data_IF_593842535785
#
_entry.id   IF_593842535785
#
_cell.length_a   1.000
_cell.length_b   1.000
_cell.length_c   1.000
_cell.angle_alpha   90.00
_cell.angle_beta   90.00
_cell.angle_gamma   90.00
#
_symmetry.space_group_name_H-M   'P 1'
#
loop_
_entity.id
_entity.type
_entity.pdbx_description
1 polymer ?
#
# COMPACT_ATOMS: atom_id res chain seq x y z
N UNK A 1 23.87 -10.15 22.69
CA UNK A 1 23.08 -10.62 22.53
C UNK A 1 23.44 -12.57 22.06
N UNK A 2 22.66 -13.65 21.80
CA UNK A 2 23.30 -14.99 21.84
C UNK A 2 22.15 -15.36 20.97
N UNK A 3 22.49 -16.12 19.70
CA UNK A 3 21.32 -16.49 18.78
C UNK A 3 20.38 -17.79 19.71
N UNK A 4 18.70 -17.53 19.23
CA UNK A 4 17.88 -18.29 19.92
C UNK A 4 17.80 -19.96 19.11
N UNK A 5 17.78 -20.76 20.47
CA UNK A 5 17.45 -22.11 19.44
C UNK A 5 16.64 -22.11 18.51
N UNK A 6 17.55 -23.55 17.56
CA UNK A 6 16.46 -23.96 16.51
C UNK A 6 15.64 -24.78 16.91
N UNK A 7 14.44 -24.22 17.08
CA UNK A 7 12.94 -24.90 17.25
C UNK A 7 11.80 -23.79 17.02
N UNK A 8 10.67 -24.22 16.56
CA UNK A 8 9.57 -23.20 15.84
C UNK A 8 9.19 -22.65 17.00
N UNK A 9 9.27 -21.34 17.26
CA UNK A 9 8.04 -20.60 18.41
C UNK A 9 6.44 -20.65 17.93
N UNK A 10 6.02 -20.57 19.07
CA UNK A 10 4.49 -20.23 19.19
C UNK A 10 4.35 -18.63 18.58
N UNK A 11 3.71 -18.85 17.51
CA UNK A 11 3.58 -17.23 16.47
C UNK A 11 1.72 -16.34 17.66
N UNK A 12 2.06 -15.34 17.65
CA UNK A 12 1.68 -14.26 17.85
C UNK A 12 0.58 -14.45 17.10
N UNK A 13 -0.96 -14.61 17.60
CA UNK A 13 -2.12 -14.88 16.44
C UNK A 13 -3.17 -13.61 16.64
N UNK A 14 -2.72 -12.87 17.39
CA UNK A 14 -3.97 -11.96 17.51
C UNK A 14 -3.24 -10.84 16.46
N UNK A 15 -4.09 -9.93 16.45
CA UNK A 15 -4.05 -8.85 15.19
C UNK A 15 -3.58 -7.53 16.00
N UNK A 16 -2.65 -6.99 15.45
CA UNK A 16 -2.07 -5.42 15.99
C UNK A 16 -2.38 -4.10 15.22
N UNK A 17 -2.06 -4.53 13.92
CA UNK A 17 -1.78 -3.41 12.75
C UNK A 17 -2.90 -3.43 12.00
N UNK A 18 -3.22 -2.11 11.59
CA UNK A 18 -5.11 -1.92 10.87
C UNK A 18 -4.45 -1.03 10.01
N UNK A 19 -5.03 -1.02 8.64
CA UNK A 19 -5.31 -0.09 7.71
C UNK A 19 -6.24 -0.01 7.45
N UNK A 20 -7.28 1.29 7.72
CA UNK A 20 -8.55 1.63 7.59
C UNK A 20 -8.98 2.75 6.63
N UNK A 21 -9.74 2.40 6.04
CA UNK A 21 -10.16 3.62 4.88
C UNK A 21 -11.56 3.55 4.19
N UNK A 22 -11.47 4.71 3.43
CA UNK A 22 -13.13 4.45 3.03
C UNK A 22 -13.65 5.82 2.93
N UNK A 23 -14.70 6.64 2.41
CA UNK A 23 -15.20 7.92 2.22
C UNK A 23 -15.26 8.31 3.73
N UNK A 24 -14.90 9.80 3.06
CA UNK A 24 -15.13 11.06 4.40
C UNK A 24 -16.40 10.41 5.25
N UNK A 25 -16.51 10.53 6.68
CA UNK A 25 -17.77 10.73 7.45
C UNK A 25 -18.27 9.08 7.29
N UNK A 26 -17.72 8.03 6.84
CA UNK A 26 -17.87 7.02 6.34
C UNK A 26 -17.69 6.04 7.88
N UNK A 27 -17.26 6.48 8.86
CA UNK A 27 -17.23 5.67 10.42
C UNK A 27 -15.89 5.53 10.75
N UNK A 28 -14.60 6.13 9.90
CA UNK A 28 -13.44 5.14 9.97
C UNK A 28 -12.56 5.87 11.41
N UNK A 29 -13.05 6.89 11.89
CA UNK A 29 -12.23 7.29 12.99
C UNK A 29 -13.33 6.91 14.15
N UNK A 30 -14.55 6.75 14.24
CA UNK A 30 -15.41 5.97 14.82
C UNK A 30 -15.01 4.57 15.13
N UNK A 31 -14.65 3.88 13.92
CA UNK A 31 -14.15 2.62 14.49
C UNK A 31 -12.60 2.64 15.15
N UNK A 32 -11.78 3.47 15.03
CA UNK A 32 -10.84 3.45 14.90
C UNK A 32 -10.64 4.43 16.80
N UNK A 33 -11.63 5.01 17.39
CA UNK A 33 -12.05 5.38 18.77
C UNK A 33 -12.70 4.39 19.55
N UNK A 34 -13.09 3.07 18.92
CA UNK A 34 -13.50 1.87 19.54
C UNK A 34 -12.74 1.09 20.17
N UNK A 35 -11.12 1.09 19.91
CA UNK A 35 -10.23 0.19 20.02
C UNK A 35 -9.28 0.61 21.83
N UNK A 36 -8.54 -0.06 22.54
CA UNK A 36 -8.16 0.41 24.28
C UNK A 36 -7.42 1.37 24.16
N UNK A 37 -8.19 2.51 24.99
CA UNK A 37 -7.08 3.92 25.24
C UNK A 37 -6.63 4.03 23.82
N UNK A 38 -7.00 4.93 23.14
CA UNK A 38 -6.81 5.36 21.80
C UNK A 38 -6.19 6.86 21.92
N UNK A 39 -4.63 6.86 20.96
CA UNK A 39 -4.13 8.52 21.00
C UNK A 39 -4.11 8.35 19.38
N UNK A 40 -4.75 10.02 19.14
CA UNK A 40 -4.68 10.23 17.88
C UNK A 40 -3.50 10.77 17.05
N UNK A 41 -3.31 10.61 16.04
CA UNK A 41 -1.87 11.83 15.54
C UNK A 41 -2.59 12.36 14.20
N UNK A 42 -3.23 13.31 14.67
CA UNK A 42 -4.40 14.23 13.50
C UNK A 42 -3.52 15.00 12.59
N UNK A 43 -3.34 14.56 11.19
CA UNK A 43 -2.93 15.52 10.21
C UNK A 43 -3.97 16.12 9.75
N UNK A 44 -5.52 16.25 9.80
CA UNK A 44 -6.76 16.74 8.99
C UNK A 44 -7.18 17.90 9.62
N UNK A 45 -6.67 17.86 10.60
CA UNK A 45 -7.49 19.48 11.64
C UNK A 45 -8.80 18.89 12.16
N UNK A 46 -8.97 17.48 11.75
CA UNK A 46 -10.57 17.31 12.25
C UNK A 46 -10.46 16.50 14.23
N UNK A 47 -8.94 16.94 14.74
CA UNK A 47 -8.93 16.30 16.17
C UNK A 47 -10.39 16.80 17.28
N UNK A 48 -10.35 18.74 16.92
CA UNK A 48 -11.23 18.92 17.68
C UNK A 48 -12.65 18.57 17.80
N UNK A 49 -12.82 18.05 16.53
CA UNK A 49 -14.42 17.21 17.02
C UNK A 49 -14.82 15.63 17.47
N UNK A 50 -13.30 15.51 18.01
CA UNK A 50 -13.69 13.88 18.41
C UNK A 50 -12.61 14.12 20.27
N UNK A 51 -13.47 13.22 21.05
CA UNK A 51 -13.39 13.27 22.68
C UNK A 51 -12.07 12.53 23.01
N UNK A 52 -11.37 11.13 21.73
CA UNK A 52 -9.94 10.96 22.02
C UNK A 52 -8.87 11.90 21.75
N UNK A 53 -7.84 11.61 23.02
CA UNK A 53 -6.85 12.39 23.19
C UNK A 53 -6.60 11.96 21.40
N UNK A 54 -5.90 13.62 21.15
CA UNK A 54 -5.09 13.64 20.24
C UNK A 54 -3.93 14.89 20.33
N UNK A 55 -3.05 14.60 18.69
CA UNK A 55 -2.08 15.66 18.79
C UNK A 55 -1.84 15.95 17.69
N UNK A 56 -1.78 17.29 16.87
CA UNK A 56 -2.19 17.52 15.83
C UNK A 56 -0.94 17.80 15.22
N UNK A 57 -0.37 17.18 14.13
CA UNK A 57 0.93 17.19 13.67
C UNK A 57 0.92 17.83 12.35
N UNK A 58 1.62 19.21 12.04
CA UNK A 58 2.30 19.69 10.83
C UNK A 58 3.34 20.31 10.68
N UNK A 59 3.98 20.75 9.90
CA UNK A 59 5.00 21.66 10.02
C UNK A 59 5.25 22.94 10.55
N UNK A 60 5.91 22.91 11.36
CA UNK A 60 5.63 24.14 11.94
C UNK A 60 6.33 24.77 11.91
N UNK A 61 6.09 26.16 11.14
CA UNK A 61 6.04 27.41 10.97
C UNK A 61 7.06 28.44 11.92
N UNK A 62 8.46 28.97 11.80
CA UNK A 62 7.90 30.68 12.26
C UNK A 62 7.54 31.58 11.36
N UNK A 63 6.97 32.37 12.62
CA UNK A 63 6.33 33.20 12.20
C UNK A 63 7.03 34.40 11.63
N UNK A 64 7.99 34.37 11.62
CA UNK A 64 9.05 35.54 11.11
C UNK A 64 9.42 35.42 9.82
N UNK A 65 10.01 34.08 9.82
CA UNK A 65 10.76 33.53 8.66
C UNK A 65 9.67 32.92 7.43
N UNK A 66 8.68 31.94 8.09
CA UNK A 66 7.72 31.50 7.37
C UNK A 66 8.29 30.04 7.27
N UNK A 67 9.57 29.66 7.52
CA UNK A 67 10.64 28.37 7.17
C UNK A 67 9.87 27.18 8.19
N UNK A 68 9.87 26.46 7.80
CA UNK A 68 9.48 24.97 8.93
C UNK A 68 10.73 24.93 9.97
N UNK A 69 10.31 25.30 11.35
CA UNK A 69 11.02 25.28 12.83
C UNK A 69 11.36 23.34 13.21
N UNK A 70 9.90 23.26 13.39
CA UNK A 70 10.16 21.81 13.59
C UNK A 70 9.42 21.56 12.16
N UNK A 71 9.67 19.97 11.57
CA UNK A 71 9.34 19.22 10.60
C UNK A 71 8.11 17.73 11.51
N UNK A 72 6.89 17.41 10.54
CA UNK A 72 6.69 16.47 11.01
C UNK A 72 7.17 15.06 11.24
N UNK A 73 8.20 14.96 10.74
CA UNK A 73 9.13 13.88 10.69
C UNK A 73 9.77 14.03 12.30
N UNK A 74 9.97 15.03 12.67
CA UNK A 74 10.84 15.53 14.52
C UNK A 74 9.64 15.28 15.18
N UNK A 75 8.46 15.33 14.97
CA UNK A 75 7.06 15.27 15.48
C UNK A 75 7.19 13.85 15.58
N UNK A 76 6.82 13.03 14.28
CA UNK A 76 6.66 11.47 14.88
C UNK A 76 7.48 10.84 15.44
N UNK A 77 8.87 11.46 14.70
CA UNK A 77 9.70 10.28 15.80
C UNK A 77 10.00 10.83 17.45
N UNK A 78 9.56 12.04 17.78
CA UNK A 78 9.56 12.49 19.28
C UNK A 78 8.16 11.77 19.18
N UNK A 79 7.29 11.65 19.68
CA UNK A 79 5.94 10.61 19.94
C UNK A 79 5.80 9.45 19.97
N UNK A 80 6.89 8.61 18.82
CA UNK A 80 7.09 7.57 18.80
C UNK A 80 8.21 7.45 19.87
N UNK A 81 8.99 8.13 20.49
CA UNK A 81 10.09 7.88 21.50
C UNK A 81 9.49 8.18 22.73
N UNK A 82 8.51 8.96 23.19
CA UNK A 82 7.46 8.75 24.31
C UNK A 82 6.69 7.81 24.42
N UNK A 83 6.22 7.35 23.21
CA UNK A 83 5.50 5.65 23.29
C UNK A 83 6.49 4.67 23.56
N UNK A 84 7.62 4.83 23.07
CA UNK A 84 8.49 3.64 23.26
C UNK A 84 9.32 3.58 24.77
N UNK A 85 9.06 4.89 25.27
CA UNK A 85 9.60 5.62 27.15
C UNK A 85 8.49 4.58 28.04
N UNK A 86 7.27 4.40 27.44
CA UNK A 86 5.86 4.40 28.49
C UNK A 86 5.35 5.27 28.96
N UNK A 87 4.70 4.64 30.63
CA UNK A 87 4.37 5.67 31.05
C UNK A 87 3.44 6.55 31.41
N UNK A 88 2.42 6.16 29.67
CA UNK A 88 1.32 6.59 29.46
C UNK A 88 0.14 5.45 29.71
N UNK A 89 -0.96 5.61 29.23
CA UNK A 89 -2.42 4.65 29.64
C UNK A 89 -2.67 4.44 28.10
N UNK A 90 -2.00 4.76 26.93
CA UNK A 90 -2.45 4.55 25.93
C UNK A 90 -2.35 2.79 25.42
N UNK A 91 -3.14 2.25 24.80
CA UNK A 91 -2.92 1.07 24.59
C UNK A 91 -2.94 1.22 22.87
N UNK A 92 -3.35 2.14 22.03
CA UNK A 92 -3.81 2.37 20.07
C UNK A 92 -3.18 3.50 20.05
N UNK A 93 -2.35 3.46 18.86
CA UNK A 93 -2.14 4.80 18.57
C UNK A 93 -2.36 4.71 16.90
N UNK A 94 -3.19 6.03 16.09
CA UNK A 94 -4.44 6.44 15.57
C UNK A 94 -3.36 7.26 14.96
N UNK A 95 -3.07 7.22 13.35
CA UNK A 95 -2.47 7.67 12.66
C UNK A 95 -3.92 8.32 10.91
N UNK A 96 -4.25 9.72 11.44
CA UNK A 96 -5.54 10.63 10.72
C UNK A 96 -4.98 11.60 10.22
N UNK A 97 -4.82 11.63 8.65
CA UNK A 97 -4.73 10.51 7.95
C UNK A 97 -3.15 10.13 7.65
N UNK A 98 -2.67 8.94 6.82
CA UNK A 98 -1.50 8.96 6.46
C UNK A 98 -1.60 9.29 5.14
N UNK A 99 -2.29 9.60 4.55
CA UNK A 99 -1.79 10.58 2.98
C UNK A 99 -1.28 11.63 3.37
N UNK A 100 -1.92 12.94 4.15
CA UNK A 100 -1.65 13.92 4.52
C UNK A 100 -0.15 13.81 5.24
N UNK A 101 0.54 12.69 6.77
CA UNK A 101 1.39 12.56 6.89
C UNK A 101 2.70 12.14 5.88
N UNK A 102 1.96 11.30 4.83
CA UNK A 102 3.18 11.55 3.85
C UNK A 102 3.03 12.74 2.77
N UNK A 103 2.39 13.31 2.70
CA UNK A 103 2.50 14.75 1.75
C UNK A 103 3.16 15.70 2.77
N UNK A 104 3.03 16.40 4.24
CA UNK A 104 3.77 16.42 4.98
C UNK A 104 5.44 16.04 5.23
N UNK A 105 5.62 15.49 4.58
CA UNK A 105 6.97 14.64 4.99
C UNK A 105 7.28 14.88 3.47
N UNK A 106 6.78 15.13 2.17
CA UNK A 106 7.23 15.63 1.29
C UNK A 106 7.81 16.68 0.89
N UNK A 107 7.24 17.64 1.96
CA UNK A 107 6.97 19.23 2.29
C UNK A 107 8.25 19.49 3.24
N UNK A 108 8.86 18.96 4.06
CA UNK A 108 9.59 18.89 4.81
C UNK A 108 10.91 18.44 4.20
N UNK A 109 11.56 17.82 2.76
CA UNK A 109 11.79 16.97 2.37
C UNK A 109 12.55 18.12 1.10
N UNK A 110 11.22 18.80 0.65
CA UNK A 110 11.64 19.35 -0.59
C UNK A 110 12.30 21.31 0.33
N UNK A 111 11.33 21.29 1.55
CA UNK A 111 12.05 22.67 1.73
C UNK A 111 13.52 22.72 2.28
N UNK A 112 13.55 21.44 2.99
CA UNK A 112 15.50 21.54 3.79
C UNK A 112 16.75 22.08 2.49
N UNK A 113 15.74 21.08 0.76
CA UNK A 113 16.38 20.96 0.18
C UNK A 113 15.99 22.16 -0.87
N UNK A 114 15.38 23.20 -0.51
CA UNK A 114 15.32 24.51 -1.59
C UNK A 114 14.83 24.21 -2.85
N UNK A 115 14.13 23.18 -3.04
CA UNK A 115 13.26 22.47 -3.91
C UNK A 115 11.60 22.84 -4.21
N UNK A 116 10.44 22.72 -5.13
CA UNK A 116 9.44 22.78 -4.79
C UNK A 116 8.84 20.97 -5.40
N UNK A 117 10.03 20.46 -5.79
CA UNK A 117 9.45 18.76 -5.81
C UNK A 117 10.28 17.81 -5.57
N UNK A 118 9.74 17.29 -5.00
CA UNK A 118 10.90 15.90 -4.39
C UNK A 118 12.20 15.49 -5.25
N UNK A 119 11.34 15.54 -6.88
CA UNK A 119 12.50 14.64 -7.38
C UNK A 119 13.74 15.71 -8.14
N UNK A 120 13.31 16.79 -8.11
CA UNK A 120 14.39 17.73 -7.79
C UNK A 120 15.78 17.80 -7.35
N UNK A 121 15.43 17.35 -6.12
CA UNK A 121 16.62 16.97 -4.97
C UNK A 121 17.71 15.81 -5.93
N UNK A 122 18.55 16.24 -6.28
CA UNK A 122 19.74 15.90 -6.77
C UNK A 122 19.82 13.91 -7.10
N UNK A 123 20.43 13.08 -7.71
CA UNK A 123 20.94 11.61 -7.70
C UNK A 123 19.26 10.79 -7.28
N UNK A 124 17.90 11.38 -7.34
CA UNK A 124 16.85 10.41 -6.48
C UNK A 124 16.75 10.77 -5.22
N UNK A 125 17.77 11.46 -4.41
CA UNK A 125 17.97 11.63 -2.96
C UNK A 125 16.70 11.66 -2.28
N UNK A 126 15.81 12.73 -2.94
CA UNK A 126 14.30 13.11 -2.50
C UNK A 126 13.55 12.22 -2.21
N UNK A 127 13.29 10.97 -2.94
CA UNK A 127 12.46 10.20 -3.10
C UNK A 127 13.40 8.60 -1.92
N UNK A 128 14.22 8.44 -2.05
CA UNK A 128 15.18 7.77 -0.98
C UNK A 128 15.15 8.61 0.57
N UNK A 129 15.22 9.74 0.68
CA UNK A 129 14.27 10.03 1.77
C UNK A 129 13.42 10.42 2.08
N UNK A 130 12.42 10.31 1.49
CA UNK A 130 10.75 10.12 1.49
C UNK A 130 11.05 8.52 1.72
N UNK A 131 10.94 7.67 1.57
CA UNK A 131 10.81 6.23 1.16
C UNK A 131 11.31 5.82 2.81
N UNK A 132 12.82 6.63 2.92
CA UNK A 132 13.11 5.88 4.50
C UNK A 132 12.43 6.49 5.96
N UNK A 133 11.97 7.74 5.85
CA UNK A 133 11.02 8.15 6.64
C UNK A 133 9.57 7.53 7.02
N UNK A 134 8.88 7.22 5.49
CA UNK A 134 8.12 6.75 5.62
C UNK A 134 8.06 5.18 6.59
N UNK A 135 9.24 4.47 5.61
CA UNK A 135 9.23 3.13 6.07
C UNK A 135 9.80 3.27 8.09
N UNK A 136 10.70 4.06 8.43
CA UNK A 136 10.86 4.24 9.63
C UNK A 136 10.15 4.35 10.96
N UNK A 137 9.21 5.47 10.19
CA UNK A 137 7.85 5.56 10.73
C UNK A 137 7.30 4.14 11.19
N UNK A 138 6.59 3.53 10.33
CA UNK A 138 5.80 2.01 9.91
C UNK A 138 6.57 1.82 10.74
N UNK A 139 7.87 0.94 10.55
CA UNK A 139 8.50 -0.05 11.00
C UNK A 139 8.55 0.03 12.93
N UNK A 140 8.47 1.49 13.49
CA UNK A 140 9.01 1.96 14.56
C UNK A 140 7.98 1.70 15.07
N UNK A 141 6.64 1.90 14.82
CA UNK A 141 5.33 2.32 15.29
C UNK A 141 4.30 0.88 15.06
N UNK A 142 5.16 -0.27 14.39
CA UNK A 142 5.15 -2.04 14.30
C UNK A 142 5.89 -2.45 15.49
N UNK A 143 6.64 -2.08 16.18
CA UNK A 143 7.52 -2.42 17.18
C UNK A 143 7.18 -2.09 18.53
N UNK A 144 5.53 -0.97 18.17
CA UNK A 144 5.61 -1.22 20.00
C UNK A 144 4.46 -1.99 20.49
N UNK A 145 4.72 -2.58 21.47
CA UNK A 145 3.88 -3.60 22.38
C UNK A 145 2.12 -2.93 22.36
N UNK A 146 1.72 -2.06 21.41
CA UNK A 146 0.26 -1.75 20.71
C UNK A 146 -0.52 -1.82 19.83
N UNK A 147 -1.52 -1.35 19.66
CA UNK A 147 -2.39 -1.55 18.13
C UNK A 147 -2.06 -0.16 18.00
N UNK A 148 -2.01 -0.40 16.59
CA UNK A 148 -1.56 0.68 15.11
C UNK A 148 -2.16 0.56 14.17
N UNK A 149 -3.05 1.51 14.20
CA UNK A 149 -4.20 2.16 13.36
C UNK A 149 -3.36 3.23 12.29
N UNK A 150 -3.43 2.66 10.74
CA UNK A 150 -3.66 3.85 9.97
C UNK A 150 -4.77 3.96 9.32
N UNK A 151 -5.53 5.36 9.14
CA UNK A 151 -6.10 5.96 8.74
C UNK A 151 -5.93 6.64 7.48
N UNK A 152 -6.68 6.50 6.29
CA UNK A 152 -6.30 6.62 4.37
C UNK A 152 -8.05 7.12 4.11
N UNK A 153 -7.77 7.78 2.84
CA UNK A 153 -8.90 8.29 2.30
C UNK A 153 -9.41 7.19 1.21
N UNK A 154 -10.53 7.68 0.57
CA UNK A 154 -11.30 6.33 -0.57
C UNK A 154 -10.42 7.16 -1.76
N UNK A 155 -10.16 6.55 -3.22
CA UNK A 155 -10.06 6.58 -4.20
C UNK A 155 -11.39 5.86 -5.15
N UNK A 156 -11.43 5.78 -6.34
CA UNK A 156 -11.92 5.05 -7.39
C UNK A 156 -10.53 4.77 -8.13
N UNK A 157 -10.61 3.78 -8.67
CA UNK A 157 -9.84 2.86 -9.96
C UNK A 157 -10.82 2.14 -10.97
N UNK A 158 -10.83 2.37 -11.89
CA UNK A 158 -11.30 1.76 -13.18
C UNK A 158 -10.74 0.51 -13.86
N UNK A 159 -11.59 -0.13 -13.20
CA UNK A 159 -10.87 -1.55 -14.31
C UNK A 159 -11.98 -1.94 -15.18
N UNK A 160 -11.83 -2.01 -16.45
CA UNK A 160 -12.65 -1.50 -17.81
C UNK A 160 -13.92 -1.07 -17.55
N UNK A 161 -15.14 -1.23 -17.53
CA UNK A 161 -16.43 -0.26 -17.19
C UNK A 161 -16.74 -0.51 -15.56
N UNK A 162 -15.97 -1.20 -15.00
CA UNK A 162 -16.75 -0.91 -13.29
C UNK A 162 -15.09 0.02 -12.62
N UNK A 163 -15.87 0.75 -11.98
CA UNK A 163 -15.11 1.72 -10.78
C UNK A 163 -15.24 0.71 -9.34
N UNK A 164 -14.35 0.55 -8.86
CA UNK A 164 -13.72 -0.28 -8.40
C UNK A 164 -12.99 0.48 -7.03
N UNK A 165 -13.36 0.62 -5.46
CA UNK A 165 -12.90 1.11 -4.41
C UNK A 165 -11.60 0.17 -4.38
N UNK A 166 -10.17 2.11 -4.04
CA UNK A 166 -9.39 1.45 -3.49
C UNK A 166 -8.78 2.62 -2.25
N UNK A 167 -8.25 2.24 -1.81
CA UNK A 167 -7.44 3.19 -0.73
C UNK A 167 -6.61 4.57 -1.58
N UNK A 168 -6.44 5.90 -1.10
CA UNK A 168 -6.12 6.57 -1.62
C UNK A 168 -4.58 7.07 -1.74
N UNK A 169 -4.02 6.18 -0.72
CA UNK A 169 -2.40 5.78 -0.81
C UNK A 169 -2.09 5.27 -2.40
N UNK A 170 -1.04 5.57 -2.98
CA UNK A 170 -0.20 5.38 -3.97
C UNK A 170 -0.09 3.88 -4.14
N UNK A 171 0.57 2.84 -4.38
CA UNK A 171 1.04 1.55 -4.72
C UNK A 171 2.25 1.24 -3.96
N UNK A 172 2.84 2.22 -3.88
CA UNK A 172 4.27 1.96 -3.06
C UNK A 172 4.25 2.34 -1.77
N UNK A 173 3.39 3.33 -1.24
CA UNK A 173 3.35 3.69 0.06
C UNK A 173 2.10 2.40 0.91
N UNK A 174 1.03 2.48 0.03
CA UNK A 174 0.19 1.22 0.49
C UNK A 174 0.91 -0.03 0.73
N UNK A 175 1.82 -0.55 -0.16
CA UNK A 175 3.00 -1.84 0.05
C UNK A 175 3.45 -1.47 1.16
N UNK A 176 3.72 -0.37 1.65
CA UNK A 176 4.79 -0.07 2.83
C UNK A 176 4.21 -0.11 4.16
N UNK A 177 2.73 0.30 4.31
CA UNK A 177 1.82 0.42 5.04
C UNK A 177 1.11 -0.78 5.49
N UNK A 178 0.04 -1.20 4.52
CA UNK A 178 -0.82 -2.57 4.25
C UNK A 178 0.36 -3.59 4.57
N UNK A 179 1.57 -3.36 3.97
CA UNK A 179 2.86 -4.99 4.63
C UNK A 179 2.73 -5.48 5.69
N UNK A 180 2.74 -3.87 6.37
CA UNK A 180 2.68 -4.29 7.82
C UNK A 180 1.81 -4.05 8.74
N UNK A 181 0.06 -4.27 8.02
CA UNK A 181 -0.60 -4.61 8.77
C UNK A 181 -1.33 -5.82 8.73
N UNK A 182 -2.24 -6.42 9.79
CA UNK A 182 -2.71 -7.77 10.03
C UNK A 182 -4.02 -7.29 9.32
N UNK A 183 -4.66 -6.53 9.24
CA UNK A 183 -6.32 -6.40 8.74
C UNK A 183 -5.97 -5.32 7.71
N UNK A 184 -6.54 -5.44 6.65
CA UNK A 184 -7.24 -3.89 5.97
C UNK A 184 -8.71 -3.48 5.81
N UNK A 185 -9.02 -3.04 6.58
CA UNK A 185 -10.78 -2.62 6.47
C UNK A 185 -10.88 -1.05 5.66
N UNK A 186 -12.08 -1.82 5.32
CA UNK A 186 -13.20 -0.67 4.12
C UNK A 186 -14.17 -0.70 4.92
N UNK A 187 -14.01 0.86 5.22
CA UNK A 187 -15.49 1.46 6.19
C UNK A 187 -16.36 2.11 4.48
N UNK A 188 -17.63 1.54 4.59
CA UNK A 188 -18.68 2.59 3.77
C UNK A 188 -19.82 2.95 4.98
N UNK A 189 -20.39 3.79 4.14
CA UNK A 189 -21.83 4.14 4.48
C UNK A 189 -23.13 3.33 3.59
N UNK A 190 -24.07 2.57 3.94
CA UNK A 190 -25.00 2.30 2.85
C UNK A 190 -26.47 2.96 3.84
N UNK A 191 -27.14 4.04 2.91
CA UNK A 191 -28.16 4.74 3.38
C UNK A 191 -27.91 5.13 5.16
N UNK A 192 -28.42 4.09 6.21
CA UNK A 192 -27.92 4.75 7.68
C UNK A 192 -27.10 3.61 8.39
N UNK A 193 -26.61 2.45 7.47
CA UNK A 193 -25.96 1.34 8.16
C UNK A 193 -24.54 1.89 8.13
N UNK A 194 -23.72 1.70 8.62
CA UNK A 194 -22.06 1.80 8.81
C UNK A 194 -22.11 0.38 8.54
N UNK A 195 -20.99 -0.14 7.43
CA UNK A 195 -20.56 -1.61 7.08
C UNK A 195 -18.81 -1.37 7.14
N UNK A 196 -18.55 -2.62 7.64
CA UNK A 196 -16.50 -2.51 8.15
C UNK A 196 -16.52 -3.82 7.51
N UNK A 197 -15.48 -3.70 6.40
CA UNK A 197 -15.02 -5.11 5.60
C UNK A 197 -13.86 -5.28 5.27
N UNK A 198 -13.55 -6.37 5.67
CA UNK A 198 -11.96 -6.68 5.62
C UNK A 198 -12.23 -7.30 4.02
N UNK A 199 -10.93 -6.40 3.13
CA UNK A 199 -10.48 -6.36 1.59
C UNK A 199 -9.42 -7.57 1.93
N UNK A 200 -8.56 -7.46 2.87
CA UNK A 200 -7.07 -7.93 2.93
C UNK A 200 -6.87 -8.56 4.38
N UNK A 201 -6.28 -9.70 4.74
CA UNK A 201 -5.66 -10.38 5.73
C UNK A 201 -4.21 -11.29 6.28
N UNK A 202 -3.28 -10.91 6.83
CA UNK A 202 -2.27 -11.44 7.45
C UNK A 202 -2.32 -13.09 7.11
N UNK A 203 -3.73 -13.07 8.33
CA UNK A 203 -4.02 -14.76 8.30
C UNK A 203 -5.38 -14.95 8.84
N UNK A 204 -5.46 -15.84 8.49
CA UNK A 204 -7.12 -16.15 8.75
C UNK A 204 -7.47 -16.36 10.50
N UNK A 205 -7.54 -15.48 11.14
CA UNK A 205 -7.66 -14.94 12.13
C UNK A 205 -9.04 -15.98 12.66
N UNK A 206 -8.84 -16.44 14.59
CA UNK A 206 -9.87 -17.03 14.94
C UNK A 206 -10.24 -16.42 16.18
N UNK A 207 -11.23 -16.50 16.79
CA UNK A 207 -11.66 -15.84 18.01
C UNK A 207 -11.19 -16.15 19.29
N UNK A 208 -10.48 -17.25 19.46
CA UNK A 208 -10.06 -18.01 20.34
C UNK A 208 -8.74 -17.48 20.33
N UNK A 209 -8.53 -17.16 19.55
CA UNK A 209 -6.43 -16.28 19.77
C UNK A 209 -6.72 -14.62 20.20
N UNK A 210 -7.74 -13.46 20.33
CA UNK A 210 -7.78 -12.61 20.66
C UNK A 210 -8.66 -12.78 22.29
N UNK A 211 -7.38 -12.25 22.87
CA UNK A 211 -7.91 -12.53 24.66
C UNK A 211 -8.17 -11.36 24.64
N UNK A 212 -8.10 -10.06 24.27
CA UNK A 212 -8.95 -9.03 24.62
C UNK A 212 -10.12 -8.78 24.22
N UNK A 213 -11.46 -8.64 24.91
CA UNK A 213 -12.54 -8.92 25.05
C UNK A 213 -13.22 -8.07 23.78
N UNK A 214 -12.34 -6.85 24.23
CA UNK A 214 -12.81 -5.07 23.67
C UNK A 214 -12.50 -5.41 21.88
N UNK A 215 -10.86 -6.02 21.61
CA UNK A 215 -10.99 -6.19 20.29
C UNK A 215 -11.63 -7.36 19.55
N UNK A 216 -12.47 -8.48 20.51
CA UNK A 216 -12.65 -9.48 20.00
C UNK A 216 -14.11 -8.68 19.76
N UNK A 217 -15.16 -7.93 20.20
CA UNK A 217 -16.06 -7.61 20.09
C UNK A 217 -16.07 -6.26 18.88
N UNK A 218 -14.88 -5.71 18.65
CA UNK A 218 -14.39 -4.56 17.11
C UNK A 218 -14.96 -5.83 16.49
N UNK A 219 -13.50 -6.48 16.05
CA UNK A 219 -13.62 -7.72 14.96
C UNK A 219 -14.77 -8.04 14.82
N UNK A 220 -15.69 -8.66 15.74
CA UNK A 220 -16.65 -9.64 15.51
C UNK A 220 -18.26 -8.14 14.46
N UNK A 221 -17.78 -7.14 14.74
CA UNK A 221 -18.22 -6.27 13.94
C UNK A 221 -18.23 -6.24 12.39
N UNK A 222 -16.57 -6.44 12.19
CA UNK A 222 -16.53 -6.51 10.77
C UNK A 222 -16.25 -7.42 10.39
N UNK A 223 -17.25 -7.67 8.82
CA UNK A 223 -17.38 -8.20 7.96
C UNK A 223 -16.36 -8.99 7.56
N UNK A 224 -15.72 -10.12 7.36
CA UNK A 224 -14.66 -11.29 7.62
C UNK A 224 -13.64 -10.94 8.10
N UNK A 225 -13.10 -10.46 9.40
CA UNK A 225 -12.95 -10.46 10.53
C UNK A 225 -12.07 -11.88 10.54
N UNK A 226 -13.29 -12.92 10.70
CA UNK A 226 -13.18 -13.82 10.93
C UNK A 226 -13.71 -15.15 9.89
N UNK A 227 -12.86 -16.50 9.37
CA UNK A 227 -13.87 -17.06 9.16
C UNK A 227 -15.33 -17.82 9.23
N UNK A 228 -16.49 -17.74 8.51
CA UNK A 228 -17.68 -18.14 8.64
C UNK A 228 -18.06 -19.62 9.09
N UNK A 229 -16.55 -20.19 9.51
CA UNK A 229 -17.18 -21.42 10.40
C UNK A 229 -17.02 -21.48 11.80
N UNK A 230 -16.48 -20.11 12.29
CA UNK A 230 -16.05 -19.95 13.81
C UNK A 230 -16.98 -19.08 14.93
N UNK A 231 -18.08 -19.51 14.53
CA UNK A 231 -19.41 -18.71 15.30
C UNK A 231 -19.34 -19.85 16.18
N UNK A 232 -19.78 -19.86 17.54
CA UNK A 232 -20.28 -20.57 18.18
C UNK A 232 -21.93 -20.05 18.11
N UNK A 233 -22.61 -20.73 17.72
CA UNK A 233 -24.52 -20.82 17.48
C UNK A 233 -24.86 -20.45 18.81
N UNK A 234 -26.04 -19.25 18.85
CA UNK A 234 -26.88 -19.18 20.08
C UNK A 234 -27.71 -20.15 19.16
N UNK A 235 -28.24 -21.21 19.35
CA UNK A 235 -29.42 -21.84 18.77
C UNK A 235 -30.85 -21.25 19.17
N UNK A 236 -30.99 -20.29 17.97
CA UNK A 236 -32.83 -20.21 17.59
C UNK A 236 -33.13 -21.12 16.96
N UNK A 237 -33.64 -22.22 17.39
CA UNK A 237 -34.89 -23.06 15.60
C UNK A 237 -35.99 -22.00 15.23
N UNK A 238 -35.74 -22.08 13.99
CA UNK A 238 -36.94 -22.14 13.71
C UNK A 238 -37.15 -22.72 12.04
N UNK A 239 -38.01 -23.40 12.23
CA UNK A 239 -38.43 -25.00 11.08
C UNK A 239 -38.63 -23.72 9.67
N UNK A 240 -38.28 -23.70 8.34
CA UNK A 240 -39.44 -23.97 7.20
C UNK A 240 -38.85 -25.41 6.82
N UNK A 241 -40.10 -26.04 6.09
CA UNK A 241 -40.17 -26.93 5.29
C UNK A 241 -39.62 -27.05 4.04
N UNK A 242 -39.28 -28.23 3.68
CA UNK A 242 -39.13 -28.18 2.26
C UNK A 242 -40.24 -28.32 1.46
N UNK A 243 -40.32 -27.52 0.00
CA UNK A 243 -41.34 -28.34 -1.65
C UNK A 243 -40.13 -28.31 -2.42
N UNK A 244 -39.78 -28.97 -2.80
CA UNK A 244 -38.78 -29.02 -4.45
C UNK A 244 -40.20 -28.93 -4.87
N UNK A 245 -40.23 -28.94 -6.36
CA UNK A 245 -38.76 -29.06 -7.32
C UNK A 245 -38.91 -28.11 -8.39
N UNK A 246 -38.52 -28.23 -9.88
CA UNK A 246 -37.27 -27.88 -10.40
C UNK A 246 -37.46 -26.49 -11.87
N UNK A 247 -36.51 -25.59 -11.41
CA UNK A 247 -36.45 -24.43 -13.34
C UNK A 247 -34.56 -24.77 -13.09
N UNK A 248 -34.66 -25.32 -14.03
CA UNK A 248 -33.20 -24.79 -15.37
C UNK A 248 -32.22 -24.20 -15.18
N UNK A 249 -31.52 -24.93 -15.01
CA UNK A 249 -29.74 -24.83 -15.53
C UNK A 249 -29.79 -23.85 -16.54
N UNK A 250 -29.33 -22.27 -16.69
CA UNK A 250 -28.77 -21.66 -17.82
C UNK A 250 -26.96 -22.57 -18.18
N UNK A 251 -26.92 -22.80 -19.78
CA UNK A 251 -25.88 -23.35 -20.32
C UNK A 251 -24.76 -22.26 -19.70
N UNK A 252 -23.36 -22.92 -19.91
CA UNK A 252 -22.10 -21.57 -19.63
C UNK A 252 -21.66 -21.36 -21.29
N UNK A 253 -20.81 -20.28 -21.35
CA UNK A 253 -20.82 -19.36 -22.20
C UNK A 253 -19.22 -20.17 -23.41
N UNK A 254 -19.18 -21.45 -22.41
CA UNK A 254 -18.24 -22.16 -23.87
C UNK A 254 -19.01 -23.08 -24.35
N UNK A 255 -20.68 -23.47 -24.58
CA UNK A 255 -21.27 -23.59 -25.95
C UNK A 255 -21.37 -23.10 -26.70
N UNK A 256 -20.88 -21.57 -26.19
CA UNK A 256 -21.66 -20.41 -28.02
C UNK A 256 -20.68 -20.52 -28.50
N UNK A 257 -19.26 -20.66 -28.37
CA UNK A 257 -18.15 -20.63 -28.51
C UNK A 257 -18.05 -21.77 -30.09
N UNK A 258 -18.45 -22.74 -29.60
CA UNK A 258 -18.29 -24.32 -30.94
C UNK A 258 -19.06 -23.95 -31.97
N UNK A 259 -20.34 -23.22 -31.60
CA UNK A 259 -21.56 -22.83 -33.02
C UNK A 259 -20.49 -22.43 -33.82
N UNK A 260 -19.71 -21.16 -33.47
CA UNK A 260 -19.66 -20.75 -34.39
C UNK A 260 -18.04 -20.77 -35.06
N UNK A 261 -17.44 -22.03 -35.03
CA UNK A 261 -16.28 -22.34 -35.23
C UNK A 261 -17.05 -23.34 -36.56
N UNK A 262 -17.88 -24.24 -36.42
CA UNK A 262 -18.60 -24.88 -37.76
C UNK A 262 -19.10 -24.21 -38.91
N UNK A 263 -18.72 -23.44 -39.10
CA UNK A 263 -19.02 -22.61 -40.01
C UNK A 263 -17.83 -22.14 -41.55
N UNK A 264 -16.67 -22.52 -40.89
CA UNK A 264 -16.02 -22.24 -41.65
C UNK A 264 -14.76 -23.20 -41.85
N UNK A 265 -15.24 -24.89 -42.44
CA UNK A 265 -14.43 -25.99 -42.98
C UNK A 265 -15.60 -26.14 -44.33
N UNK A 266 -14.78 -25.34 -45.75
CA UNK A 266 -15.26 -26.20 -46.61
C UNK A 266 -14.02 -26.45 -47.38
N UNK A 267 -13.21 -27.64 -47.71
CA UNK A 267 -12.23 -28.08 -48.70
C UNK A 267 -10.79 -27.76 -48.78
N UNK A 268 -9.86 -28.71 -47.65
CA UNK A 268 -9.37 -29.90 -48.43
C UNK A 268 -8.21 -30.06 -48.16
N UNK A 269 -8.13 -31.02 -47.68
CA UNK A 269 -7.03 -32.29 -47.98
C UNK A 269 -5.21 -31.98 -46.79
N UNK A 270 -4.86 -33.10 -45.74
CA UNK A 270 -4.25 -33.99 -45.69
C UNK A 270 -2.39 -33.33 -45.83
N UNK A 271 -1.87 -33.85 -45.37
CA UNK A 271 -1.07 -34.70 -44.51
C UNK A 271 -0.34 -34.52 -43.70
N UNK A 272 -0.11 -36.01 -43.17
CA UNK A 272 1.38 -36.41 -42.10
C UNK A 272 2.49 -36.31 -42.64
N UNK A 273 3.63 -35.70 -42.24
CA UNK A 273 4.75 -36.50 -42.01
C UNK A 273 5.59 -35.89 -40.99
N UNK A 274 7.09 -37.02 -40.08
CA UNK A 274 7.42 -36.95 -39.14
C UNK A 274 8.93 -36.19 -38.97
N UNK A 275 9.22 -36.02 -37.54
CA UNK A 275 10.84 -35.82 -37.17
C UNK A 275 11.46 -34.66 -37.44
N UNK A 276 12.23 -34.26 -36.06
CA UNK A 276 13.19 -33.57 -36.44
C UNK A 276 13.81 -32.32 -35.80
N UNK A 277 14.15 -32.26 -34.39
CA UNK A 277 15.58 -30.90 -34.38
C UNK A 277 14.74 -29.66 -33.95
N UNK A 278 14.82 -28.76 -33.01
CA UNK A 278 16.09 -27.69 -32.71
C UNK A 278 15.32 -27.14 -31.53
N UNK A 279 16.45 -26.78 -30.74
CA UNK A 279 16.73 -25.82 -30.24
C UNK A 279 15.64 -24.58 -29.05
N UNK A 280 16.18 -25.15 -27.96
CA UNK A 280 16.80 -24.08 -26.78
C UNK A 280 15.70 -23.33 -26.34
N UNK A 281 14.48 -23.96 -25.13
CA UNK A 281 14.01 -22.46 -24.06
C UNK A 281 15.67 -21.76 -23.26
N UNK A 282 15.16 -20.42 -23.33
CA UNK A 282 16.23 -19.44 -22.08
C UNK A 282 15.28 -18.54 -21.68
N UNK A 283 14.80 -18.45 -20.26
CA UNK A 283 14.48 -17.47 -19.20
C UNK A 283 15.93 -17.78 -18.65
N UNK A 284 16.53 -16.25 -17.87
CA UNK A 284 17.15 -16.43 -16.30
C UNK A 284 16.68 -16.35 -15.02
N UNK A 285 17.24 -16.40 -14.25
CA UNK A 285 17.30 -16.28 -13.10
C UNK A 285 18.97 -16.92 -12.23
N UNK A 286 19.22 -15.49 -12.15
CA UNK A 286 20.34 -15.52 -10.92
C UNK A 286 21.43 -16.09 -10.01
N UNK A 287 22.26 -15.90 -9.97
CA UNK A 287 23.55 -15.69 -9.08
C UNK A 287 23.78 -16.42 -7.67
N UNK A 288 25.01 -16.79 -8.23
CA UNK A 288 26.12 -16.20 -6.93
C UNK A 288 27.48 -16.11 -7.29
N UNK A 289 27.94 -15.51 -6.54
CA UNK A 289 30.03 -15.36 -6.95
C UNK A 289 30.46 -16.07 -6.15
N UNK A 290 31.27 -17.01 -6.40
CA UNK A 290 32.65 -17.71 -5.79
C UNK A 290 33.37 -17.64 -6.47
N UNK A 291 34.62 -17.13 -6.80
CA UNK A 291 35.30 -16.72 -7.92
C UNK A 291 36.77 -18.11 -7.45
N UNK A 292 36.42 -18.74 -8.71
CA UNK A 292 37.23 -19.80 -9.39
C UNK A 292 38.55 -19.29 -10.09
N UNK A 293 39.77 -19.92 -9.65
CA UNK A 293 41.00 -19.29 -9.54
C UNK A 293 41.51 -19.20 -11.28
N UNK A 294 40.74 -20.06 -12.48
CA UNK A 294 41.10 -19.76 -13.63
C UNK A 294 40.73 -18.60 -14.41
N UNK A 295 39.95 -17.40 -13.89
CA UNK A 295 39.90 -16.44 -14.79
C UNK A 295 40.99 -15.64 -14.80
N UNK A 296 42.03 -15.84 -14.79
CA UNK A 296 42.98 -15.10 -14.68
C UNK A 296 43.75 -15.68 -16.48
N UNK A 297 43.76 -16.49 -16.65
CA UNK A 297 44.47 -17.66 -17.53
C UNK A 297 43.09 -17.47 -18.79
N UNK A 298 41.73 -17.14 -18.38
CA UNK A 298 41.14 -17.31 -19.61
C UNK A 298 41.39 -15.70 -20.42
N UNK A 299 41.48 -13.93 -19.23
CA UNK A 299 41.65 -12.78 -19.55
C UNK A 299 42.74 -12.66 -20.51
N UNK A 300 44.25 -13.59 -20.31
CA UNK A 300 45.28 -13.80 -20.87
C UNK A 300 45.24 -14.40 -22.86
N UNK A 301 43.92 -15.52 -22.80
CA UNK A 301 43.78 -16.24 -23.98
C UNK A 301 42.39 -15.41 -24.61
N UNK A 302 42.02 -14.22 -23.85
CA UNK A 302 41.06 -13.82 -24.84
C UNK A 302 40.82 -12.04 -24.42
N UNK A 303 41.54 -11.25 -25.02
CA UNK A 303 42.03 -10.08 -24.40
C UNK A 303 40.65 -9.15 -25.06
N UNK A 304 40.00 -8.50 -24.44
CA UNK A 304 39.02 -7.30 -24.73
C UNK A 304 39.08 -6.49 -26.07
N UNK A 305 38.44 -6.08 -27.30
CA UNK A 305 38.83 -5.45 -28.35
C UNK A 305 38.52 -4.03 -28.02
N UNK A 306 40.36 -3.59 -28.65
CA UNK A 306 40.37 -2.91 -28.66
C UNK A 306 39.76 -1.41 -28.88
N UNK A 307 39.38 -0.38 -27.75
CA UNK A 307 38.72 0.78 -28.01
C UNK A 307 39.49 1.50 -28.68
N UNK A 308 38.91 1.71 -29.72
CA UNK A 308 39.10 3.03 -30.81
C UNK A 308 38.48 4.29 -30.13
N UNK A 309 39.22 5.94 -30.92
CA UNK A 309 39.45 6.72 -29.67
C UNK A 309 38.06 7.18 -30.68
N UNK A 310 37.32 7.83 -29.66
CA UNK A 310 36.10 8.72 -29.18
C UNK A 310 36.43 9.92 -30.04
N UNK A 311 35.85 9.72 -31.56
CA UNK A 311 35.50 10.67 -32.26
C UNK A 311 34.21 11.58 -32.23
N UNK A 312 34.42 12.85 -31.15
CA UNK A 312 33.69 13.82 -31.11
C UNK A 312 32.54 14.07 -32.74
N UNK A 313 31.72 13.98 -32.62
CA UNK A 313 30.69 14.82 -33.69
C UNK A 313 29.58 15.90 -33.03
N UNK A 314 29.99 16.86 -33.37
CA UNK A 314 29.17 18.08 -33.17
C UNK A 314 28.20 17.76 -33.58
N UNK A 315 26.45 18.31 -32.73
CA UNK A 315 25.72 18.75 -32.95
C UNK A 315 25.75 20.33 -33.62
N UNK A 316 24.70 20.39 -34.72
CA UNK A 316 24.52 21.46 -35.52
C UNK A 316 24.41 22.48 -34.82
N UNK A 317 25.27 23.69 -34.84
CA UNK A 317 24.83 25.26 -34.70
C UNK A 317 23.88 25.82 -35.48
N UNK A 318 22.41 25.94 -34.89
CA UNK A 318 21.50 27.34 -35.53
C UNK A 318 20.68 27.37 -34.41
N UNK A 319 20.59 29.01 -33.80
CA UNK A 319 20.51 30.32 -34.54
C UNK A 319 20.57 31.59 -33.83
N UNK A 320 20.83 32.65 -33.78
CA UNK A 320 20.93 33.91 -32.72
C UNK A 320 20.01 34.13 -32.17
N UNK A 321 20.56 35.18 -30.96
CA UNK A 321 19.40 35.62 -29.40
C UNK A 321 18.61 36.98 -30.37
N UNK A 322 17.88 37.15 -30.48
CA UNK A 322 17.10 38.68 -30.29
C UNK A 322 15.95 38.56 -31.49
N UNK A 323 14.78 38.29 -30.70
CA UNK A 323 13.08 39.32 -31.62
C UNK A 323 12.42 39.38 -30.46
N UNK A 324 11.95 40.88 -30.57
CA UNK A 324 11.02 41.15 -29.17
C UNK A 324 9.77 40.95 -29.80
N UNK A 325 9.11 40.82 -28.06
CA UNK A 325 7.92 39.94 -27.98
C UNK A 325 6.64 40.95 -29.28
N UNK A 326 5.81 40.24 -29.28
CA UNK A 326 4.37 41.16 -30.28
C UNK A 326 3.60 41.75 -28.74
N UNK A 327 2.75 42.62 -28.98
CA UNK A 327 2.07 43.18 -28.36
C UNK A 327 0.77 42.55 -28.14
N UNK A 328 0.11 42.49 -27.03
CA UNK A 328 -1.23 41.51 -26.90
C UNK A 328 -2.04 42.75 -26.83
N UNK A 329 -3.03 42.02 -27.81
CA UNK A 329 -4.78 42.82 -28.20
C UNK A 329 -5.28 43.13 -26.98
N UNK A 330 -5.90 44.07 -26.92
CA UNK A 330 -6.51 44.51 -25.79
C UNK A 330 -8.07 43.39 -25.40
N UNK A 331 -8.32 42.97 -24.54
CA UNK A 331 -9.52 42.93 -23.92
C UNK A 331 -10.74 43.71 -23.99
N UNK A 332 -11.95 43.33 -25.08
CA UNK A 332 -12.92 43.96 -25.03
C UNK A 332 -14.02 44.06 -24.03
N UNK A 333 -14.57 44.94 -23.45
CA UNK A 333 -14.91 45.21 -22.31
C UNK A 333 -16.46 44.11 -21.94
#
# INVERSE_FOLDING_TARGET
>A
MALPPNKPKKTIETPRNYFIWGPTMNGKSYLASEYPNPVIFNTDGNAAQIETPSVDLKNERDPKTGEIKVSVVEQMLGLIKDLEKGGHGFETVVIDVVDDLITLIEQAICEENGVDYVGDVPYGKGWGLRKTFITSIVVRLKALPMNVIYISRYATKLEGTIEKPIPSLGDKDLNVVNGNCDLNIMCQKIGKKYLRRVVDRRKNYQRDWIEDERILKILDSVIGAFDKGSAAVPQTESKVEELAEPVEEKKTLTEIAEEVSVELEDGSIATVVTEKDKDVVSSEENESNSVDPNIEEYVKDNPPPANEPNTTVKAPRTAKPGAPRAPRAPRTK
#
